data_IF_342559287042
#
_entry.id   IF_342559287042
#
_cell.length_a   1.000
_cell.length_b   1.000
_cell.length_c   1.000
_cell.angle_alpha   90.00
_cell.angle_beta   90.00
_cell.angle_gamma   90.00
#
_symmetry.space_group_name_H-M   'P 1'
#
loop_
_entity.id
_entity.type
_entity.pdbx_description
1 polymer ?
#
# COMPACT_ATOMS: atom_id res chain seq x y z
N UNK A 1 -5.30 7.58 26.12
CA UNK A 1 -6.15 7.66 25.40
C UNK A 1 -7.43 8.69 25.86
N UNK A 2 -8.06 9.24 24.87
CA UNK A 2 -9.00 10.33 25.03
C UNK A 2 -8.89 10.74 26.23
N UNK A 3 -7.75 12.25 25.94
CA UNK A 3 -7.05 13.18 27.32
C UNK A 3 -6.61 12.35 28.72
N UNK A 4 -6.53 11.28 28.97
CA UNK A 4 -5.87 10.13 29.30
C UNK A 4 -4.66 9.86 29.20
N UNK A 5 -3.44 9.78 30.27
CA UNK A 5 -2.21 9.53 30.52
C UNK A 5 -2.72 7.82 30.54
N UNK A 6 -0.85 7.19 29.96
CA UNK A 6 -1.15 5.56 30.05
C UNK A 6 0.12 5.05 29.94
N UNK A 7 0.43 4.12 30.20
CA UNK A 7 1.87 3.95 31.02
C UNK A 7 2.18 3.25 29.36
N UNK A 8 1.15 2.50 28.72
CA UNK A 8 1.45 1.81 27.58
C UNK A 8 0.07 1.82 26.94
N UNK A 9 0.32 1.41 25.66
CA UNK A 9 -0.39 1.16 24.31
C UNK A 9 -0.07 -0.38 24.10
N UNK A 10 -1.21 -0.43 23.64
CA UNK A 10 -1.52 -2.11 23.39
C UNK A 10 -2.05 -2.65 21.94
N UNK A 11 -1.91 -3.46 21.00
CA UNK A 11 -2.47 -3.57 19.65
C UNK A 11 -3.77 -3.71 19.82
N UNK A 12 -4.44 -3.12 19.10
CA UNK A 12 -6.06 -2.08 18.99
C UNK A 12 -6.28 -1.05 19.63
N UNK A 13 -5.63 -0.21 20.05
CA UNK A 13 -5.94 0.76 20.95
C UNK A 13 -5.35 2.31 19.85
N UNK A 14 -6.42 2.94 20.00
CA UNK A 14 -6.44 4.17 19.21
C UNK A 14 -5.54 5.03 20.07
N UNK A 15 -4.22 5.75 20.13
CA UNK A 15 -3.33 6.52 20.68
C UNK A 15 -2.82 7.19 20.42
N UNK A 16 -2.47 8.45 20.52
CA UNK A 16 -1.09 9.43 20.64
C UNK A 16 -0.30 9.20 21.38
N UNK A 17 0.65 9.07 21.11
CA UNK A 17 2.59 8.69 21.08
C UNK A 17 3.37 9.96 21.18
N UNK A 18 4.01 10.50 22.34
CA UNK A 18 4.70 11.63 22.15
C UNK A 18 6.19 11.44 21.91
N UNK A 19 6.74 11.95 20.90
CA UNK A 19 8.17 11.74 20.09
C UNK A 19 8.67 12.99 20.56
N UNK A 20 9.79 12.61 21.50
CA UNK A 20 10.42 13.41 22.24
C UNK A 20 11.60 13.98 20.63
N UNK A 21 11.73 15.42 20.83
CA UNK A 21 12.79 16.24 19.59
C UNK A 21 12.00 15.73 18.33
N UNK A 22 10.85 15.18 17.50
CA UNK A 22 10.36 15.66 16.46
C UNK A 22 9.54 16.51 16.41
N UNK A 23 9.53 17.43 15.27
CA UNK A 23 8.75 18.22 15.10
C UNK A 23 7.51 17.84 14.40
N UNK A 24 6.27 18.31 13.89
CA UNK A 24 4.94 17.73 13.20
C UNK A 24 5.52 17.68 12.05
N UNK A 25 6.33 18.61 11.44
CA UNK A 25 6.88 18.99 9.74
C UNK A 25 7.57 17.89 9.56
N UNK A 26 8.18 16.98 10.43
CA UNK A 26 9.24 15.80 10.84
C UNK A 26 8.50 14.49 10.68
N UNK A 27 7.29 14.71 10.35
CA UNK A 27 6.34 13.23 10.38
C UNK A 27 5.18 13.74 9.26
N UNK A 28 4.90 12.54 8.84
CA UNK A 28 3.91 12.70 7.64
C UNK A 28 3.33 11.36 7.23
N UNK A 29 1.39 11.28 6.95
CA UNK A 29 0.63 10.42 6.80
C UNK A 29 1.25 9.29 6.21
N UNK A 30 1.52 8.47 6.65
CA UNK A 30 1.72 7.11 5.76
C UNK A 30 2.89 6.42 5.93
N UNK A 31 3.77 7.12 7.04
CA UNK A 31 4.77 7.28 7.87
C UNK A 31 4.40 5.98 9.05
N UNK A 32 5.05 4.79 9.51
CA UNK A 32 4.63 4.04 10.91
C UNK A 32 5.65 4.26 11.78
N UNK A 33 5.48 3.79 13.23
CA UNK A 33 6.14 3.38 14.51
C UNK A 33 6.47 2.80 14.08
N UNK A 34 7.32 1.47 14.56
CA UNK A 34 7.95 0.47 14.70
C UNK A 34 8.90 -0.07 15.52
N UNK A 35 9.23 -1.00 16.08
CA UNK A 35 10.62 -1.17 16.74
C UNK A 35 11.63 -1.18 16.09
N UNK A 36 12.68 -0.29 16.33
CA UNK A 36 14.13 -0.07 15.79
C UNK A 36 14.49 -1.42 15.12
N UNK A 37 14.98 -1.57 14.01
CA UNK A 37 15.04 -2.55 12.81
C UNK A 37 14.12 -3.38 12.51
N UNK A 38 13.46 -3.11 12.98
CA UNK A 38 12.12 -4.19 13.00
C UNK A 38 11.44 -4.71 11.19
N UNK A 39 10.99 -3.40 10.79
CA UNK A 39 10.55 -3.25 9.34
C UNK A 39 11.56 -1.91 8.34
N UNK A 40 11.46 -2.13 7.35
CA UNK A 40 12.24 -1.54 6.59
C UNK A 40 11.38 -0.56 5.70
N UNK A 41 11.97 0.37 5.30
CA UNK A 41 10.89 1.05 3.95
C UNK A 41 11.50 0.10 2.36
N UNK A 42 10.85 0.15 1.82
CA UNK A 42 10.73 -0.53 -0.06
C UNK A 42 10.27 0.47 -0.74
N UNK A 43 10.59 -0.12 -1.84
CA UNK A 43 10.34 1.12 -3.24
C UNK A 43 9.57 -0.10 -4.01
N UNK A 44 9.91 -1.61 -4.33
CA UNK A 44 9.83 -2.38 -5.36
C UNK A 44 9.74 -3.59 -4.76
N UNK A 45 8.50 -4.38 -5.12
CA UNK A 45 8.00 -5.43 -4.82
C UNK A 45 7.25 -6.06 -5.36
N UNK A 46 7.45 -7.66 -5.34
CA UNK A 46 6.11 -8.59 -6.20
C UNK A 46 4.66 -8.46 -5.39
N UNK A 47 3.81 -8.87 -6.44
CA UNK A 47 2.33 -8.86 -5.39
C UNK A 47 1.57 -9.52 -6.14
N UNK A 48 0.61 -10.48 -5.49
CA UNK A 48 -0.54 -10.95 -6.16
C UNK A 48 -1.70 -9.97 -5.84
N UNK A 49 -3.13 -9.77 -6.61
CA UNK A 49 -3.25 -8.51 -7.20
C UNK A 49 -5.21 -9.64 -8.08
N UNK A 50 -5.47 -8.93 -7.09
CA UNK A 50 -7.16 -9.09 -7.69
C UNK A 50 -8.05 -7.93 -8.07
N UNK A 51 -8.40 -7.59 -9.51
CA UNK A 51 -8.97 -6.72 -9.97
C UNK A 51 -10.11 -6.42 -9.99
N UNK A 52 -10.74 -5.44 -9.06
CA UNK A 52 -12.33 -5.70 -9.09
C UNK A 52 -13.11 -5.21 -10.54
N UNK A 53 -13.94 -6.45 -10.59
CA UNK A 53 -15.12 -6.30 -11.25
C UNK A 53 -16.31 -5.34 -11.92
N UNK A 54 -16.58 -5.27 -12.58
CA UNK A 54 -17.45 -4.03 -12.97
C UNK A 54 -18.70 -3.97 -11.49
N UNK A 55 -19.11 -5.40 -11.37
CA UNK A 55 -20.00 -5.31 -10.11
C UNK A 55 -19.67 -4.90 -8.93
N UNK A 56 -18.46 -5.28 -9.02
CA UNK A 56 -17.71 -4.67 -7.20
C UNK A 56 -17.41 -3.34 -7.52
N UNK A 57 -17.67 -2.28 -8.39
CA UNK A 57 -17.32 -1.07 -8.52
C UNK A 57 -16.36 -0.89 -8.96
N UNK A 58 -15.52 -1.79 -9.44
CA UNK A 58 -14.30 -1.40 -10.06
C UNK A 58 -14.41 -0.81 -11.43
N UNK A 59 -12.97 -1.04 -12.22
CA UNK A 59 -12.95 -0.33 -13.75
C UNK A 59 -13.97 -1.42 -14.36
N UNK A 60 -14.52 -0.32 -15.53
CA UNK A 60 -15.33 -0.94 -16.95
C UNK A 60 -14.71 -1.43 -18.00
N UNK A 61 -13.44 -1.28 -18.25
CA UNK A 61 -12.45 -1.56 -19.29
C UNK A 61 -11.08 -1.60 -18.38
N UNK A 62 -9.82 -3.08 -19.14
CA UNK A 62 -9.38 -3.51 -18.97
C UNK A 62 -7.90 -2.08 -18.96
N UNK A 63 -6.39 -2.58 -18.39
CA UNK A 63 -5.66 -1.83 -18.09
C UNK A 63 -4.54 -2.86 -18.76
N UNK A 64 -3.69 -1.68 -19.35
CA UNK A 64 -2.24 -2.52 -20.04
C UNK A 64 -0.51 -1.61 -19.69
N UNK A 65 -0.20 -2.57 -19.88
CA UNK A 65 1.42 -2.18 -19.45
C UNK A 65 1.45 -0.38 -19.88
N UNK A 66 2.29 -0.27 -18.44
CA UNK A 66 2.16 1.27 -18.20
C UNK A 66 1.30 2.14 -18.05
N UNK A 67 0.11 1.12 -16.62
CA UNK A 67 -0.76 2.16 -15.76
C UNK A 67 0.04 2.12 -14.58
N UNK A 68 -0.16 3.17 -14.08
CA UNK A 68 0.12 3.70 -13.04
C UNK A 68 -0.97 4.44 -11.95
N UNK A 69 -1.39 3.37 -10.82
CA UNK A 69 -2.87 3.79 -10.38
C UNK A 69 -1.91 4.65 -8.84
N UNK A 70 -2.85 4.82 -7.79
CA UNK A 70 -2.51 5.00 -6.47
C UNK A 70 -2.29 3.44 -5.42
N UNK A 71 -1.61 3.39 -4.98
CA UNK A 71 -1.51 2.08 -4.11
C UNK A 71 -1.60 2.84 -2.17
N UNK A 72 -2.80 2.12 -1.96
CA UNK A 72 -3.32 2.39 -0.55
C UNK A 72 -2.62 1.48 0.16
N UNK A 73 -1.58 2.34 0.80
CA UNK A 73 -1.06 1.06 2.09
C UNK A 73 -1.32 2.12 3.42
N UNK A 74 -2.24 1.24 4.05
CA UNK A 74 -2.62 1.39 5.64
C UNK A 74 -3.27 2.83 5.48
N UNK A 75 -3.02 4.20 5.41
CA UNK A 75 -2.92 5.47 5.92
C UNK A 75 -2.66 6.28 4.94
N UNK A 76 -2.14 5.94 3.67
CA UNK A 76 -1.71 6.89 2.38
C UNK A 76 -1.41 6.30 0.67
N UNK A 77 -2.08 7.00 0.26
CA UNK A 77 -1.69 7.06 -1.40
C UNK A 77 -0.72 6.75 -2.25
N UNK A 78 0.18 5.75 -2.16
CA UNK A 78 1.45 6.51 -3.13
C UNK A 78 1.39 5.50 -4.39
N UNK A 79 1.63 7.13 -5.35
CA UNK A 79 1.86 6.50 -7.29
C UNK A 79 2.63 5.14 -7.25
N UNK A 80 2.55 4.59 -7.49
CA UNK A 80 3.24 3.04 -8.47
C UNK A 80 3.10 3.17 -9.89
N UNK A 81 4.40 2.38 -10.57
CA UNK A 81 4.48 1.70 -11.74
C UNK A 81 3.74 0.23 -11.95
N UNK A 82 3.00 -0.13 -12.61
CA UNK A 82 2.90 -1.51 -12.61
C UNK A 82 3.59 -2.19 -13.63
N UNK A 83 4.79 -2.90 -13.33
CA UNK A 83 4.91 -3.93 -14.29
C UNK A 83 4.29 -5.33 -14.97
N UNK A 84 3.84 -5.36 -16.00
CA UNK A 84 3.12 -7.42 -16.17
C UNK A 84 4.12 -8.01 -16.31
N UNK A 85 3.85 -9.89 -15.93
CA UNK A 85 4.27 -10.79 -16.19
C UNK A 85 4.63 -10.45 -18.12
N UNK A 86 5.78 -11.37 -18.68
CA UNK A 86 6.01 -11.27 -20.43
C UNK A 86 4.39 -12.27 -20.76
N UNK A 87 4.27 -11.51 -21.94
CA UNK A 87 3.32 -12.29 -22.43
C UNK A 87 1.49 -11.81 -22.17
N UNK A 88 1.80 -10.93 -20.96
CA UNK A 88 0.31 -10.53 -20.43
C UNK A 88 0.11 -8.97 -20.58
N UNK A 89 -0.36 -8.66 -22.39
CA UNK A 89 -0.82 -7.42 -23.17
C UNK A 89 -1.77 -6.60 -21.81
N UNK A 90 -2.44 -7.43 -21.46
CA UNK A 90 -3.83 -6.46 -20.79
C UNK A 90 -4.65 -7.49 -19.81
N UNK A 91 -4.80 -6.53 -18.71
CA UNK A 91 -5.74 -7.00 -17.46
C UNK A 91 -6.83 -6.74 -17.44
N UNK A 92 -7.88 -7.74 -17.30
CA UNK A 92 -9.58 -7.31 -17.21
C UNK A 92 -10.07 -7.65 -15.90
N UNK A 93 -10.71 -6.57 -15.69
CA UNK A 93 -11.89 -6.18 -14.52
C UNK A 93 -12.03 -8.15 -14.02
N UNK A 94 -11.75 -8.22 -13.06
CA UNK A 94 -12.23 -9.74 -12.32
C UNK A 94 -10.73 -10.55 -12.49
N UNK A 95 -10.02 -10.29 -12.84
CA UNK A 95 -8.79 -11.20 -13.45
C UNK A 95 -7.88 -11.55 -11.45
N UNK A 96 -7.39 -12.20 -11.33
CA UNK A 96 -6.24 -12.15 -10.61
C UNK A 96 -4.56 -12.05 -11.27
N UNK A 97 -3.94 -11.09 -10.76
CA UNK A 97 -2.74 -10.91 -11.48
C UNK A 97 -1.66 -11.15 -10.83
N UNK A 98 -0.41 -11.36 -11.04
CA UNK A 98 1.25 -11.28 -10.54
C UNK A 98 1.68 -10.01 -11.44
N UNK A 99 2.35 -8.73 -10.42
CA UNK A 99 2.88 -8.17 -10.99
C UNK A 99 3.94 -7.74 -10.40
N UNK A 100 5.01 -6.80 -10.63
CA UNK A 100 5.89 -6.24 -10.56
C UNK A 100 5.32 -4.69 -9.73
N UNK A 101 5.60 -4.05 -8.89
CA UNK A 101 5.14 -2.65 -8.04
C UNK A 101 6.59 -1.89 -8.01
N UNK A 102 6.50 -1.04 -8.80
CA UNK A 102 7.71 0.20 -8.36
C UNK A 102 6.77 1.76 -8.15
N UNK A 103 6.92 2.34 -6.47
CA UNK A 103 6.41 2.77 -5.62
C UNK A 103 7.59 4.19 -5.78
N UNK A 104 6.98 5.77 -6.25
CA UNK A 104 7.38 6.77 -5.92
C UNK A 104 8.01 7.12 -5.00
N UNK A 105 7.83 6.43 -4.07
CA UNK A 105 8.42 7.06 -2.85
C UNK A 105 8.14 5.83 -1.73
N UNK A 106 9.57 5.60 -0.92
CA UNK A 106 9.51 4.32 -0.02
C UNK A 106 8.28 4.25 1.40
N UNK A 107 7.70 3.13 1.37
CA UNK A 107 6.94 2.47 2.29
C UNK A 107 7.21 1.36 3.23
N UNK A 108 7.00 1.64 4.53
CA UNK A 108 7.20 0.51 5.54
C UNK A 108 6.35 -0.73 5.00
N UNK A 109 6.90 -1.78 4.75
CA UNK A 109 6.75 -2.98 4.54
C UNK A 109 6.96 -4.27 4.13
N UNK A 110 6.18 -5.49 4.81
CA UNK A 110 6.72 -6.91 4.54
C UNK A 110 5.86 -7.50 3.67
N UNK A 111 6.27 -8.55 4.01
CA UNK A 111 5.66 -10.09 2.62
C UNK A 111 4.75 -10.16 3.75
N UNK A 112 3.16 -10.18 2.83
CA UNK A 112 2.31 -10.63 3.54
C UNK A 112 1.57 -9.50 3.45
N UNK A 113 1.65 -8.07 3.65
CA UNK A 113 1.09 -6.74 3.69
C UNK A 113 0.29 -6.12 2.67
N UNK A 114 -1.19 -6.61 2.85
CA UNK A 114 -2.19 -6.21 2.24
C UNK A 114 -2.41 -4.42 1.85
N UNK A 115 -2.55 -3.96 0.69
CA UNK A 115 -2.97 -3.11 -0.22
C UNK A 115 -3.81 -2.86 -1.06
N UNK A 116 -4.75 -1.48 -1.29
CA UNK A 116 -5.60 -1.77 -2.29
C UNK A 116 -5.04 -0.98 -3.59
N UNK A 117 -5.72 -0.83 -4.60
CA UNK A 117 -5.09 -0.68 -5.70
C UNK A 117 -6.20 0.95 -6.49
N UNK A 118 -5.59 1.89 -6.36
CA UNK A 118 -6.66 2.69 -6.60
C UNK A 118 -7.17 4.10 -7.55
N UNK A 119 -7.87 4.46 -8.04
CA UNK A 119 -8.15 5.65 -8.83
C UNK A 119 -9.14 6.76 -8.81
N UNK A 120 -8.56 7.71 -8.58
CA UNK A 120 -9.59 9.10 -8.06
C UNK A 120 -9.93 9.20 -6.87
N UNK A 121 -9.24 8.28 -5.84
CA UNK A 121 -9.68 7.81 -4.77
C UNK A 121 -10.85 6.78 -5.16
N UNK A 122 -11.36 5.91 -5.83
CA UNK A 122 -12.07 4.55 -5.69
C UNK A 122 -10.98 3.20 -5.92
N UNK A 123 -11.07 2.59 -5.09
CA UNK A 123 -10.59 1.37 -5.18
C UNK A 123 -10.92 0.72 -6.86
N UNK A 124 -9.78 -0.12 -7.01
CA UNK A 124 -10.14 -0.68 -8.06
C UNK A 124 -9.40 -2.14 -8.57
N UNK A 125 -8.67 -2.64 -7.48
CA UNK A 125 -8.59 -3.63 -6.53
C UNK A 125 -7.77 -3.73 -5.77
N UNK A 126 -7.11 -5.25 -5.23
CA UNK A 126 -6.86 -5.71 -3.91
C UNK A 126 -5.39 -5.99 -4.46
N UNK A 127 -4.57 -6.33 -3.41
CA UNK A 127 -3.30 -6.95 -3.35
C UNK A 127 -2.39 -7.17 -2.24
N UNK A 128 -1.88 -8.15 -2.50
CA UNK A 128 -0.86 -8.40 -0.72
C UNK A 128 0.52 -8.51 -1.61
N UNK A 129 1.70 -8.34 -0.93
CA UNK A 129 2.93 -8.00 -1.09
C UNK A 129 3.45 -9.70 -1.07
N UNK A 130 3.79 -10.12 -1.96
CA UNK A 130 4.56 -11.49 -1.99
C UNK A 130 5.71 -11.79 -2.07
N UNK A 131 6.18 -10.86 -2.18
CA UNK A 131 8.22 -10.56 -2.17
C UNK A 131 8.62 -9.59 -2.14
N UNK A 132 9.09 -9.56 -1.25
CA UNK A 132 10.05 -7.50 -1.55
C UNK A 132 11.38 -7.55 -2.10
N UNK A 133 11.54 -6.97 -2.91
CA UNK A 133 12.48 -6.44 -4.49
C UNK A 133 14.07 -5.32 -3.66
N UNK A 134 13.16 -4.83 -3.21
CA UNK A 134 13.82 -3.33 -2.96
C UNK A 134 13.94 -2.19 -1.81
#
# INVERSE_FOLDING_TARGET
MFRKLLDQGQAGDNAGLLLRGTKRDDVERGQVLCKPGSIKPHTEFEAEVYVLSKEEGGRHSPFFPGYRPQFYFRTTDITGAVSLPAGVEMVMPGDNVKMVVTLINPVAMDEGLRFAIREGGRTVGAGVVAKIIK
#
